data_IF_095713979832
#
_entry.id   IF_095713979832
#
_cell.length_a   1.000
_cell.length_b   1.000
_cell.length_c   1.000
_cell.angle_alpha   90.00
_cell.angle_beta   90.00
_cell.angle_gamma   90.00
#
_symmetry.space_group_name_H-M   'P 1'
#
loop_
_entity.id
_entity.type
_entity.pdbx_description
1 polymer ?
#
# COMPACT_ATOMS: atom_id res chain seq x y z
N UNK A 1 -1.39 -12.35 -21.06
CA UNK A 1 -2.35 -11.15 -20.86
C UNK A 1 -1.89 -11.05 -19.31
N UNK A 2 -1.37 -9.44 -18.89
CA UNK A 2 -1.27 -9.42 -17.14
C UNK A 2 -2.08 -9.09 -16.20
N UNK A 3 -1.63 -9.87 -15.34
CA UNK A 3 -2.77 -9.83 -14.17
C UNK A 3 -3.03 -8.36 -13.55
N UNK A 4 -3.56 -7.98 -12.37
CA UNK A 4 -3.82 -6.60 -12.51
C UNK A 4 -2.57 -6.29 -11.45
N UNK A 5 -2.07 -7.00 -10.70
CA UNK A 5 -0.82 -6.99 -9.81
C UNK A 5 0.27 -7.09 -10.85
N UNK A 6 0.43 -7.28 -11.79
CA UNK A 6 1.65 -7.92 -12.44
C UNK A 6 1.56 -6.56 -13.47
N UNK A 7 0.63 -5.66 -13.48
CA UNK A 7 0.73 -4.57 -14.03
C UNK A 7 0.86 -3.28 -12.60
N UNK A 8 0.69 -3.20 -11.53
CA UNK A 8 0.87 -2.62 -10.57
C UNK A 8 2.03 -2.45 -10.40
N UNK A 9 2.69 -4.05 -9.94
CA UNK A 9 4.20 -3.36 -9.93
C UNK A 9 5.06 -3.47 -10.96
N UNK A 10 5.02 -3.52 -12.15
CA UNK A 10 5.64 -3.18 -13.33
C UNK A 10 5.61 -1.24 -13.27
N UNK A 11 4.19 -1.03 -13.08
CA UNK A 11 4.40 0.65 -13.03
C UNK A 11 4.70 0.91 -12.02
N UNK A 12 5.00 0.34 -10.72
CA UNK A 12 5.91 0.88 -9.52
C UNK A 12 7.08 0.83 -10.10
N UNK A 13 7.83 -0.41 -10.77
CA UNK A 13 9.25 -0.42 -11.02
C UNK A 13 9.55 0.82 -12.24
N UNK A 14 8.44 1.00 -12.87
CA UNK A 14 8.78 1.96 -14.35
C UNK A 14 8.18 3.39 -13.98
N UNK A 15 8.00 3.59 -12.69
CA UNK A 15 7.90 4.99 -11.89
C UNK A 15 9.10 5.35 -10.99
N UNK A 16 10.08 4.68 -11.00
CA UNK A 16 11.21 4.75 -10.25
C UNK A 16 11.34 4.03 -8.76
N UNK A 17 10.05 3.22 -8.40
CA UNK A 17 9.96 2.50 -7.27
C UNK A 17 10.94 1.64 -6.63
N UNK A 18 11.88 2.17 -5.96
CA UNK A 18 12.90 1.12 -5.70
C UNK A 18 12.98 0.44 -3.70
N UNK A 19 12.18 1.22 -3.14
CA UNK A 19 11.47 1.14 -1.65
C UNK A 19 9.99 0.98 -1.59
N UNK A 20 9.41 -0.26 -0.88
CA UNK A 20 8.38 0.39 -0.50
C UNK A 20 7.84 -0.93 1.16
N UNK A 21 6.94 0.00 1.55
CA UNK A 21 6.48 0.17 2.65
C UNK A 21 5.32 -1.16 2.89
N UNK A 22 4.83 -2.44 4.28
CA UNK A 22 3.16 -2.46 4.24
C UNK A 22 3.19 -3.20 4.42
N UNK A 23 1.84 -3.46 5.06
CA UNK A 23 1.59 -5.28 6.18
C UNK A 23 0.24 -5.97 5.19
N UNK A 24 0.92 -6.97 5.49
CA UNK A 24 0.33 -8.72 4.59
C UNK A 24 -1.01 -8.80 5.17
N UNK A 25 -2.00 -9.01 3.81
CA UNK A 25 -3.22 -9.45 4.39
C UNK A 25 -3.74 -10.41 3.36
N UNK A 26 -5.03 -11.01 3.42
CA UNK A 26 -5.28 -11.99 2.57
C UNK A 26 -5.96 -11.65 1.71
N UNK A 27 -6.44 -10.67 0.84
CA UNK A 27 -6.98 -9.42 0.15
C UNK A 27 -5.92 -9.31 -0.83
N UNK A 28 -5.07 -8.84 -0.30
CA UNK A 28 -3.84 -8.15 -0.96
C UNK A 28 -2.61 -9.55 -1.69
N UNK A 29 -2.89 -10.61 -1.27
CA UNK A 29 -1.91 -11.62 -1.79
C UNK A 29 -1.38 -11.63 -2.61
N UNK A 30 -2.20 -11.63 -4.14
CA UNK A 30 -2.01 -11.64 -5.54
C UNK A 30 -1.29 -10.59 -5.99
N UNK A 31 -1.01 -9.31 -4.71
CA UNK A 31 0.12 -8.47 -5.53
C UNK A 31 1.22 -8.35 -4.47
N UNK A 32 0.87 -9.02 -3.40
CA UNK A 32 2.43 -9.52 -2.68
C UNK A 32 3.12 -10.97 -3.43
N UNK A 33 2.72 -12.05 -4.35
CA UNK A 33 3.29 -12.89 -4.14
C UNK A 33 4.07 -12.12 -5.62
N UNK A 34 3.35 -10.67 -6.50
CA UNK A 34 4.59 -10.23 -7.63
C UNK A 34 5.65 -9.44 -6.80
N UNK A 35 5.19 -8.71 -5.82
CA UNK A 35 6.36 -7.75 -4.89
C UNK A 35 7.09 -9.03 -4.50
N UNK A 36 7.23 -9.87 -4.19
CA UNK A 36 8.23 -10.39 -3.79
C UNK A 36 9.03 -11.20 -4.57
N UNK A 37 8.71 -11.11 -5.61
CA UNK A 37 9.49 -11.30 -7.10
C UNK A 37 10.36 -10.13 -7.68
N UNK A 38 9.85 -9.05 -7.38
CA UNK A 38 10.02 -7.55 -7.51
C UNK A 38 11.45 -7.02 -6.97
N UNK A 39 12.15 -6.21 -8.12
CA UNK A 39 13.67 -5.49 -7.25
C UNK A 39 12.75 -4.27 -6.74
N UNK A 40 12.16 -4.81 -5.52
CA UNK A 40 11.62 -3.23 -4.88
C UNK A 40 12.16 -3.82 -2.97
N UNK A 41 12.37 -3.30 -2.65
CA UNK A 41 13.42 -3.74 -1.07
C UNK A 41 12.31 -3.29 -0.64
N UNK A 42 11.08 -4.62 -0.17
CA UNK A 42 9.68 -4.51 0.98
C UNK A 42 10.17 -4.71 1.98
N UNK A 43 9.46 -3.50 2.93
CA UNK A 43 9.69 -3.51 4.58
C UNK A 43 8.35 -3.32 4.93
N UNK A 44 8.34 -4.86 5.93
CA UNK A 44 7.08 -4.86 6.40
C UNK A 44 7.24 -4.49 7.86
N UNK A 45 6.51 -3.35 8.46
CA UNK A 45 6.27 -2.74 9.88
C UNK A 45 5.68 -3.76 10.56
N UNK A 46 5.49 -3.76 12.28
CA UNK A 46 4.46 -4.45 12.81
C UNK A 46 2.98 -3.65 12.49
N UNK A 47 2.77 -2.32 12.26
CA UNK A 47 1.72 -1.84 12.47
C UNK A 47 1.70 -1.20 11.10
N UNK A 48 0.56 -1.19 10.13
CA UNK A 48 -0.16 -0.36 9.11
C UNK A 48 0.64 1.19 9.14
N UNK A 49 0.21 1.73 10.33
CA UNK A 49 0.00 3.03 10.99
C UNK A 49 1.90 3.50 10.88
N UNK A 50 2.67 2.57 11.54
CA UNK A 50 4.12 2.31 11.41
C UNK A 50 4.18 2.38 10.53
N UNK A 51 4.16 1.67 8.93
CA UNK A 51 4.45 1.79 8.09
C UNK A 51 4.24 2.80 7.31
N UNK A 52 3.22 3.52 7.53
CA UNK A 52 2.70 4.78 7.20
C UNK A 52 3.84 6.31 6.87
N UNK A 53 3.95 6.07 8.42
CA UNK A 53 4.90 6.98 8.39
C UNK A 53 6.60 6.79 8.46
N UNK A 54 6.46 5.51 8.29
CA UNK A 54 8.01 5.15 7.68
C UNK A 54 8.24 5.72 6.02
N UNK A 55 6.62 5.07 5.61
CA UNK A 55 6.94 6.13 4.02
C UNK A 55 7.08 7.46 3.84
N UNK A 56 6.38 8.38 4.81
CA UNK A 56 6.28 9.22 4.86
C UNK A 56 7.40 9.72 5.45
N UNK A 57 8.21 9.30 6.52
CA UNK A 57 9.85 9.72 6.86
C UNK A 57 10.50 9.15 5.55
N UNK A 58 10.56 7.76 4.74
CA UNK A 58 11.60 8.04 3.83
C UNK A 58 11.26 8.93 2.42
N UNK A 59 9.87 9.29 2.13
CA UNK A 59 9.80 10.36 1.26
C UNK A 59 10.51 11.64 1.71
N UNK A 60 10.38 12.32 2.47
CA UNK A 60 11.32 13.21 3.12
C UNK A 60 12.63 12.88 3.08
N UNK A 61 13.16 12.05 3.19
CA UNK A 61 14.77 12.29 3.61
C UNK A 61 15.29 11.38 2.22
N UNK A 62 14.74 11.01 1.37
CA UNK A 62 15.25 10.56 -0.13
C UNK A 62 15.20 11.41 -1.08
N UNK A 63 13.65 12.07 -0.73
CA UNK A 63 13.40 13.24 -1.79
C UNK A 63 12.49 12.29 -3.24
N UNK A 64 11.98 10.76 -2.85
CA UNK A 64 11.52 10.07 -3.51
C UNK A 64 10.21 9.69 -3.24
N UNK A 65 9.03 9.57 -3.53
CA UNK A 65 7.25 8.92 -3.45
C UNK A 65 7.92 8.01 -2.15
N UNK A 66 6.82 8.01 -1.38
CA UNK A 66 6.83 7.44 -0.32
C UNK A 66 5.23 6.20 -0.65
N UNK A 67 5.76 5.19 -1.00
CA UNK A 67 4.66 3.89 -1.13
C UNK A 67 4.90 2.70 -0.05
N UNK A 68 3.42 2.89 0.09
CA UNK A 68 2.82 1.64 1.12
C UNK A 68 1.74 0.89 0.55
N UNK A 69 1.81 -0.24 0.76
CA UNK A 69 0.40 -1.06 0.61
C UNK A 69 -0.03 -1.60 2.67
N UNK A 70 -1.48 -1.80 2.15
CA UNK A 70 -1.97 -2.53 3.34
C UNK A 70 -3.27 -3.26 2.57
N UNK A 71 -3.91 -4.22 3.19
CA UNK A 71 -5.04 -5.25 3.26
C UNK A 71 -6.31 -4.12 3.16
N UNK A 72 -7.56 -4.96 2.64
CA UNK A 72 -8.53 -3.96 2.96
C UNK A 72 -8.96 -3.81 4.21
N UNK A 73 -10.07 -3.00 4.81
CA UNK A 73 -10.83 -2.94 6.05
C UNK A 73 -10.11 -2.43 6.74
N UNK A 74 -9.59 -3.29 8.19
CA UNK A 74 -8.52 -2.31 9.05
C UNK A 74 -6.90 -1.74 8.87
N UNK A 75 -6.88 -2.78 7.89
CA UNK A 75 -5.32 -2.65 7.23
C UNK A 75 -5.24 -0.81 6.45
N UNK A 76 -6.22 -0.89 5.65
CA UNK A 76 -6.82 0.54 5.23
C UNK A 76 -6.67 1.25 5.97
N UNK A 77 -8.23 1.51 7.03
CA UNK A 77 -8.06 2.69 7.94
C UNK A 77 -6.97 2.64 8.93
N UNK A 78 -5.98 1.44 9.16
CA UNK A 78 -5.16 2.36 10.13
C UNK A 78 -3.55 2.79 9.51
N UNK A 79 -4.09 3.14 8.06
CA UNK A 79 -3.08 4.25 7.08
C UNK A 79 -3.63 5.63 7.36
N UNK A 80 -4.83 5.81 8.07
CA UNK A 80 -5.20 7.29 7.99
C UNK A 80 -4.54 8.34 8.59
N UNK A 81 -4.30 7.80 9.40
CA UNK A 81 -3.27 8.86 10.33
C UNK A 81 -2.13 9.11 9.95
N UNK A 82 -1.36 8.59 9.68
CA UNK A 82 0.04 8.81 8.36
C UNK A 82 -0.06 9.51 7.22
N UNK A 83 -1.34 9.15 6.54
CA UNK A 83 -1.86 9.84 5.05
C UNK A 83 -2.53 11.18 5.71
N UNK A 84 -2.71 11.20 6.15
CA UNK A 84 -3.33 12.52 7.05
C UNK A 84 -2.17 13.78 7.38
N UNK A 85 -0.92 12.68 8.28
CA UNK A 85 0.05 13.63 8.75
C UNK A 85 0.66 13.99 7.26
N UNK A 86 0.98 13.03 6.12
CA UNK A 86 1.82 13.36 5.05
C UNK A 86 0.81 14.30 4.31
N UNK A 87 -0.13 14.18 4.12
CA UNK A 87 -1.30 15.12 3.26
C UNK A 87 -0.82 17.01 4.01
N UNK A 88 -1.08 17.20 5.32
CA UNK A 88 -0.75 18.26 6.30
C UNK A 88 0.80 18.72 5.90
N UNK A 89 1.56 18.35 5.34
CA UNK A 89 2.79 18.28 5.17
C UNK A 89 3.48 18.71 3.79
N UNK A 90 2.50 18.31 3.24
CA UNK A 90 2.52 18.33 1.39
C UNK A 90 3.74 16.95 1.30
N UNK A 91 3.99 15.68 1.67
CA UNK A 91 4.88 14.90 1.64
C UNK A 91 3.95 13.71 0.36
N UNK A 92 5.15 13.55 -0.69
CA UNK A 92 4.76 12.69 -1.75
C UNK A 92 4.40 10.94 -1.60
N UNK A 93 3.17 10.85 -1.34
CA UNK A 93 3.23 9.35 -1.13
C UNK A 93 1.90 8.68 -2.22
N UNK A 94 2.24 7.24 -2.34
CA UNK A 94 0.90 6.77 -2.50
C UNK A 94 0.84 5.83 -1.60
N UNK A 95 -0.37 5.45 -1.44
CA UNK A 95 -1.00 3.71 -0.74
C UNK A 95 -1.96 3.59 -1.26
N UNK A 96 -1.52 1.78 -1.57
CA UNK A 96 -2.22 1.41 -2.16
C UNK A 96 -3.19 0.38 -0.89
N UNK A 97 -4.48 0.32 -1.31
CA UNK A 97 -5.36 -0.74 -0.09
C UNK A 97 -5.91 -1.77 -1.33
N UNK A 98 -5.97 -2.97 -0.47
CA UNK A 98 -6.98 -4.38 -0.93
C UNK A 98 -8.51 -3.51 -0.73
N UNK A 99 -9.36 -4.53 -1.23
CA UNK A 99 -10.81 -4.18 -1.12
C UNK A 99 -11.45 -5.40 -1.55
N UNK A 100 -12.64 -5.75 -0.74
CA UNK A 100 -13.70 -6.89 -0.89
C UNK A 100 -13.47 -7.49 -2.31
N UNK A 101 -13.91 -8.03 -3.09
CA UNK A 101 -14.23 -8.91 -4.32
C UNK A 101 -15.18 -7.41 -4.42
N UNK A 102 -15.58 -7.22 -6.01
CA UNK A 102 -16.26 -6.08 -6.07
C UNK A 102 -18.14 -6.45 -6.12
N UNK A 103 -18.30 -7.89 -6.46
CA UNK A 103 -19.22 -8.46 -5.90
C UNK A 103 -20.08 -8.45 -4.78
N UNK A 104 -18.90 -8.44 -3.50
CA UNK A 104 -19.47 -8.51 -1.70
C UNK A 104 -19.46 -6.41 -1.80
N UNK A 105 -19.28 -5.54 -2.50
CA UNK A 105 -19.20 -4.10 -2.41
C UNK A 105 -20.40 -3.90 -2.04
N UNK A 106 -20.87 -3.38 -0.90
CA UNK A 106 -22.24 -2.62 -0.57
C UNK A 106 -22.98 -4.04 0.81
N UNK A 107 -22.27 -4.98 0.85
CA UNK A 107 -23.06 -6.12 1.25
C UNK A 107 -22.40 -6.22 2.96
N UNK A 108 -21.84 -5.41 3.46
CA UNK A 108 -21.18 -5.25 4.69
C UNK A 108 -20.64 -6.67 4.98
N UNK A 109 -19.77 -7.25 3.99
CA UNK A 109 -18.36 -7.96 3.75
C UNK A 109 -17.73 -8.67 4.95
N UNK A 110 -17.01 -9.57 5.29
CA UNK A 110 -16.18 -9.32 6.52
C UNK A 110 -14.62 -8.49 5.44
N UNK A 111 -14.05 -7.84 6.43
CA UNK A 111 -13.36 -6.84 6.14
C UNK A 111 -13.69 -5.47 5.06
N UNK A 112 -15.16 -5.74 4.19
CA UNK A 112 -15.25 -4.60 3.74
C UNK A 112 -15.07 -3.10 4.47
N UNK A 113 -14.73 -1.48 4.03
CA UNK A 113 -14.64 -0.93 4.49
C UNK A 113 -15.43 0.36 2.99
N UNK A 114 -14.89 1.71 3.35
CA UNK A 114 -15.43 2.51 2.14
C UNK A 114 -14.19 2.95 2.89
N UNK A 115 -12.63 2.41 1.60
CA UNK A 115 -11.66 3.27 2.04
C UNK A 115 -11.12 3.39 0.10
#
# INVERSE_FOLDING_TARGET
MKTGAEIVVQTLIEQGVDTMFGYLGGVVLPLFDKLYDAPINFIIPRHEQGGCHMADGYARASGKVGCIVATSGPGACNLITGIANAMMDSVPMVAITGQVRTDLIGNDAFQEADT
#
